data_IF_098007721356
#
_entry.id   IF_098007721356
#
_cell.length_a   1.000
_cell.length_b   1.000
_cell.length_c   1.000
_cell.angle_alpha   90.00
_cell.angle_beta   90.00
_cell.angle_gamma   90.00
#
_symmetry.space_group_name_H-M   'P 1'
#
loop_
_entity.id
_entity.type
_entity.pdbx_description
1 polymer ?
#
# COMPACT_ATOMS: atom_id res chain seq x y z
N UNK A 1 30.97 -26.91 10.43
CA UNK A 1 30.40 -28.67 10.69
C UNK A 1 30.42 -28.34 12.34
N UNK A 2 29.64 -28.29 12.85
CA UNK A 2 27.92 -28.65 13.05
C UNK A 2 27.44 -28.36 14.22
N UNK A 3 25.81 -28.00 14.03
CA UNK A 3 24.62 -27.60 15.06
C UNK A 3 24.84 -28.89 15.77
N UNK A 4 24.34 -27.94 17.25
CA UNK A 4 23.13 -29.29 18.07
C UNK A 4 22.81 -27.60 18.64
N UNK A 5 21.49 -27.27 18.30
CA UNK A 5 20.08 -27.17 18.49
C UNK A 5 19.75 -28.00 20.36
N UNK A 6 19.31 -26.88 20.71
CA UNK A 6 18.81 -26.83 21.91
C UNK A 6 17.17 -26.36 21.97
N UNK A 7 17.08 -27.43 22.14
CA UNK A 7 14.92 -27.18 21.99
C UNK A 7 14.74 -26.07 22.51
N UNK A 8 12.90 -25.78 22.52
CA UNK A 8 12.48 -24.47 23.08
C UNK A 8 11.52 -25.30 24.52
N UNK A 9 12.53 -26.29 25.15
CA UNK A 9 11.30 -26.70 26.15
C UNK A 9 12.42 -26.54 27.22
N UNK A 10 12.99 -25.82 27.80
CA UNK A 10 14.36 -25.06 28.91
C UNK A 10 13.32 -24.27 29.17
N UNK A 11 12.86 -23.55 28.84
CA UNK A 11 12.79 -21.76 29.47
C UNK A 11 11.61 -21.74 30.35
N UNK A 12 10.95 -22.85 30.14
CA UNK A 12 9.43 -23.28 31.16
C UNK A 12 9.54 -23.59 31.96
N UNK A 13 10.58 -24.16 32.67
CA UNK A 13 10.22 -24.43 34.27
C UNK A 13 11.00 -23.64 34.82
N UNK A 14 11.72 -22.46 34.49
CA UNK A 14 12.68 -21.58 35.53
C UNK A 14 11.19 -20.46 36.25
N UNK A 15 10.01 -20.48 35.97
CA UNK A 15 9.60 -19.49 36.32
C UNK A 15 8.37 -19.64 37.31
N UNK A 16 8.48 -21.49 38.22
CA UNK A 16 7.73 -21.80 38.96
C UNK A 16 7.81 -21.69 40.32
N UNK A 17 9.07 -21.04 41.02
CA UNK A 17 9.05 -20.98 42.61
C UNK A 17 10.42 -20.26 42.86
N UNK A 18 9.34 -18.61 42.53
CA UNK A 18 10.37 -17.76 43.83
C UNK A 18 10.53 -18.57 45.30
N UNK A 19 11.32 -19.05 45.72
CA UNK A 19 11.50 -19.28 46.81
C UNK A 19 12.43 -18.25 47.83
N UNK A 20 11.64 -17.04 48.54
CA UNK A 20 12.05 -15.96 49.34
C UNK A 20 12.13 -16.55 50.32
N UNK A 21 12.80 -16.79 51.39
CA UNK A 21 13.22 -17.10 52.79
C UNK A 21 13.16 -15.52 53.38
N UNK A 22 11.71 -15.10 54.51
CA UNK A 22 11.99 -14.38 55.29
C UNK A 22 12.39 -14.91 56.18
N UNK A 23 13.57 -14.04 56.87
CA UNK A 23 14.02 -14.63 58.26
C UNK A 23 13.33 -14.10 59.78
N UNK A 24 12.64 -14.17 59.87
CA UNK A 24 11.37 -14.21 61.26
C UNK A 24 12.61 -13.47 61.89
N UNK A 25 12.09 -12.34 62.91
CA UNK A 25 11.82 -11.93 64.24
C UNK A 25 10.74 -12.23 65.16
N UNK A 26 10.90 -13.01 66.29
CA UNK A 26 9.74 -13.26 66.69
C UNK A 26 8.90 -12.53 67.95
N UNK A 27 7.63 -12.93 68.38
CA UNK A 27 7.50 -12.65 69.42
C UNK A 27 6.03 -11.06 68.87
N UNK A 28 4.65 -11.72 68.78
CA UNK A 28 3.71 -11.40 70.10
C UNK A 28 2.18 -11.57 69.39
N UNK A 29 1.39 -12.32 69.60
CA UNK A 29 0.26 -12.70 69.53
C UNK A 29 -0.93 -11.54 69.22
N UNK A 30 -0.76 -10.92 68.25
CA UNK A 30 -2.35 -10.06 67.95
C UNK A 30 -2.34 -10.65 66.23
N UNK A 31 -4.13 -10.75 66.71
CA UNK A 31 -5.00 -11.23 65.28
C UNK A 31 -4.62 -10.42 64.27
N UNK A 32 -3.96 -11.02 62.72
CA UNK A 32 -3.67 -10.49 61.74
C UNK A 32 -4.92 -9.32 61.04
N UNK A 33 -5.03 -8.10 60.99
CA UNK A 33 -5.46 -7.28 60.52
C UNK A 33 -6.60 -8.02 59.71
N UNK A 34 -8.00 -8.29 59.69
CA UNK A 34 -8.76 -9.06 58.83
C UNK A 34 -8.76 -8.20 56.95
N UNK A 35 -8.04 -8.73 56.40
CA UNK A 35 -8.67 -8.76 54.60
C UNK A 35 -9.80 -8.62 54.50
N UNK A 36 -10.25 -7.68 54.15
CA UNK A 36 -11.22 -7.19 53.12
C UNK A 36 -11.89 -8.75 52.78
N UNK A 37 -12.74 -9.34 52.54
CA UNK A 37 -13.31 -10.14 51.60
C UNK A 37 -13.45 -9.49 50.31
N UNK A 38 -13.12 -9.60 49.46
CA UNK A 38 -12.77 -9.68 48.14
C UNK A 38 -14.32 -10.62 47.77
N UNK A 39 -15.46 -10.08 47.88
CA UNK A 39 -17.08 -10.75 47.20
C UNK A 39 -16.46 -10.75 45.98
N UNK A 40 -16.31 -11.74 45.39
CA UNK A 40 -16.18 -12.12 43.89
C UNK A 40 -17.45 -11.76 43.10
N UNK A 41 -17.96 -10.09 42.72
CA UNK A 41 -18.70 -10.27 41.71
C UNK A 41 -19.01 -11.16 40.94
N UNK A 42 -19.84 -11.67 40.42
CA UNK A 42 -20.07 -12.41 39.29
C UNK A 42 -19.57 -11.81 38.07
N UNK A 43 -18.61 -12.24 37.29
CA UNK A 43 -17.82 -11.65 36.32
C UNK A 43 -18.99 -11.26 35.29
N UNK A 44 -19.20 -10.04 34.76
CA UNK A 44 -20.47 -9.49 34.05
C UNK A 44 -19.88 -10.03 32.58
N UNK A 45 -20.47 -11.22 32.19
CA UNK A 45 -19.79 -11.53 30.88
C UNK A 45 -20.66 -10.60 30.23
N UNK A 46 -20.03 -9.46 30.19
CA UNK A 46 -20.81 -8.54 28.86
C UNK A 46 -20.09 -9.26 27.43
N UNK A 47 -20.95 -9.95 27.03
CA UNK A 47 -20.87 -10.46 25.19
C UNK A 47 -21.19 -8.72 25.05
N UNK A 48 -20.22 -8.08 24.29
CA UNK A 48 -20.79 -6.71 23.00
C UNK A 48 -21.41 -7.58 22.51
N UNK A 49 -22.97 -7.60 22.81
CA UNK A 49 -24.11 -8.15 21.47
C UNK A 49 -23.70 -6.95 20.89
N UNK A 50 -23.81 -7.29 19.55
CA UNK A 50 -23.30 -5.97 18.62
C UNK A 50 -24.24 -4.72 18.75
N UNK A 51 -23.29 -4.01 18.79
CA UNK A 51 -23.78 -2.38 19.71
C UNK A 51 -24.31 -1.76 18.20
N UNK A 52 -25.47 -2.04 17.86
CA UNK A 52 -26.02 -1.24 16.95
C UNK A 52 -25.51 0.06 16.72
N UNK A 53 -25.32 0.98 17.14
CA UNK A 53 -24.39 2.36 16.91
C UNK A 53 -23.44 2.39 16.59
N UNK A 54 -22.54 1.02 16.71
CA UNK A 54 -21.05 0.93 16.18
C UNK A 54 -21.12 0.26 14.40
N UNK A 55 -22.19 -0.72 14.15
CA UNK A 55 -22.67 -0.91 13.11
C UNK A 55 -23.21 0.16 12.16
N UNK A 56 -24.25 0.98 12.43
CA UNK A 56 -24.44 2.21 11.77
C UNK A 56 -23.29 3.06 11.53
N UNK A 57 -22.37 3.14 12.54
CA UNK A 57 -21.22 4.32 12.23
C UNK A 57 -20.24 3.52 11.25
N UNK A 58 -20.37 2.55 11.24
CA UNK A 58 -19.28 1.84 10.26
C UNK A 58 -19.87 2.20 8.77
N UNK A 59 -21.26 1.39 8.84
CA UNK A 59 -21.71 1.78 7.43
C UNK A 59 -21.81 3.77 6.85
N UNK A 60 -22.11 4.33 7.65
CA UNK A 60 -22.21 5.29 6.93
C UNK A 60 -20.62 5.60 6.86
N UNK A 61 -20.00 5.57 7.63
CA UNK A 61 -18.10 5.81 6.75
C UNK A 61 -18.11 4.96 6.04
N UNK A 62 -18.40 3.69 5.63
CA UNK A 62 -18.26 3.19 4.69
C UNK A 62 -18.57 3.85 3.60
N UNK A 63 -19.79 4.13 3.68
CA UNK A 63 -20.91 5.42 2.44
C UNK A 63 -20.09 6.15 2.30
N UNK A 64 -19.71 7.04 3.25
CA UNK A 64 -18.54 8.51 3.04
C UNK A 64 -17.38 8.04 2.19
N UNK A 65 -16.48 6.75 2.63
CA UNK A 65 -15.37 6.45 1.70
C UNK A 65 -15.69 5.98 0.01
N UNK A 66 -16.84 5.37 0.35
CA UNK A 66 -17.16 4.74 -1.19
C UNK A 66 -17.31 6.21 -1.97
N UNK A 67 -18.24 7.05 -1.52
CA UNK A 67 -18.52 8.11 -2.32
C UNK A 67 -17.44 9.27 -2.52
N UNK A 68 -16.21 9.58 -1.47
CA UNK A 68 -15.29 9.82 -2.12
C UNK A 68 -14.33 9.31 -2.60
N UNK A 69 -14.15 8.13 -2.98
CA UNK A 69 -13.75 7.30 -3.81
C UNK A 69 -13.81 7.28 -5.34
N UNK A 70 -15.15 7.37 -6.04
CA UNK A 70 -16.11 7.39 -6.59
C UNK A 70 -15.76 8.94 -7.47
N UNK A 71 -15.86 10.08 -6.44
CA UNK A 71 -15.42 11.36 -6.66
C UNK A 71 -14.20 11.42 -6.63
N UNK A 72 -12.93 10.86 -6.11
CA UNK A 72 -11.49 11.02 -6.58
C UNK A 72 -11.42 9.76 -7.80
N UNK A 73 -12.03 9.09 -8.31
CA UNK A 73 -11.88 8.17 -9.67
C UNK A 73 -12.38 9.39 -10.73
N UNK A 74 -13.61 9.98 -10.55
CA UNK A 74 -13.83 10.80 -11.29
C UNK A 74 -12.87 11.63 -11.54
N UNK A 75 -11.82 12.64 -10.67
CA UNK A 75 -10.91 13.70 -11.02
C UNK A 75 -10.02 13.16 -11.44
N UNK A 76 -9.48 11.72 -10.91
CA UNK A 76 -8.66 11.07 -11.78
C UNK A 76 -8.68 10.68 -13.33
N UNK A 77 -9.76 10.26 -13.60
CA UNK A 77 -9.97 10.48 -15.31
C UNK A 77 -10.20 11.46 -15.61
N UNK A 78 -10.65 13.26 -15.35
CA UNK A 78 -10.28 14.27 -15.57
C UNK A 78 -8.79 14.61 -16.35
N UNK A 79 -8.10 14.45 -14.48
CA UNK A 79 -6.56 14.73 -14.84
C UNK A 79 -6.08 14.32 -15.97
N UNK A 80 -6.22 12.59 -16.28
CA UNK A 80 -5.92 11.55 -17.47
C UNK A 80 -6.26 12.06 -18.48
N UNK A 81 -7.72 12.60 -18.84
CA UNK A 81 -7.81 13.50 -20.11
C UNK A 81 -7.14 14.96 -20.16
N UNK A 82 -6.93 15.22 -18.85
CA UNK A 82 -6.37 16.78 -19.24
C UNK A 82 -4.58 16.40 -19.80
N UNK A 83 -4.33 15.75 -19.00
CA UNK A 83 -2.61 15.46 -19.39
C UNK A 83 -3.05 15.01 -21.25
N UNK A 84 -3.97 14.52 -22.22
CA UNK A 84 -3.72 13.96 -23.56
C UNK A 84 -3.70 15.42 -23.92
N UNK A 85 -4.81 16.19 -23.28
CA UNK A 85 -5.13 17.39 -24.20
C UNK A 85 -3.65 18.24 -23.98
N UNK A 86 -2.89 18.17 -23.09
CA UNK A 86 -1.45 19.55 -23.07
C UNK A 86 -0.68 19.32 -24.31
N UNK A 87 -0.18 17.63 -24.92
CA UNK A 87 -0.11 17.62 -26.21
C UNK A 87 0.93 16.08 -26.28
N UNK A 88 1.85 15.86 -26.87
CA UNK A 88 2.67 14.81 -27.31
C UNK A 88 3.45 13.88 -25.80
N UNK A 89 2.95 12.86 -25.75
CA UNK A 89 3.78 11.44 -25.09
C UNK A 89 5.23 10.66 -25.19
N UNK A 90 5.99 10.49 -24.88
CA UNK A 90 6.94 10.15 -25.18
C UNK A 90 7.28 8.78 -23.76
N UNK A 91 7.72 7.96 -23.99
CA UNK A 91 7.91 6.44 -23.20
C UNK A 91 9.25 6.62 -23.90
N UNK A 92 10.51 7.40 -22.71
CA UNK A 92 11.77 7.39 -23.03
C UNK A 92 12.41 8.03 -21.95
N UNK A 93 13.90 8.14 -22.28
CA UNK A 93 14.41 9.04 -21.32
C UNK A 93 15.57 9.66 -21.93
N UNK A 94 16.31 10.93 -21.73
CA UNK A 94 17.65 11.73 -22.80
C UNK A 94 18.87 11.03 -22.30
N UNK A 95 19.42 11.05 -22.98
CA UNK A 95 20.59 10.35 -22.55
C UNK A 95 21.93 11.31 -23.14
N UNK A 96 23.36 11.94 -22.38
CA UNK A 96 23.53 12.98 -23.09
C UNK A 96 24.52 12.46 -24.02
N UNK A 97 24.97 12.72 -25.51
CA UNK A 97 25.91 11.81 -25.85
C UNK A 97 27.71 12.13 -25.37
N UNK A 98 27.78 12.58 -24.42
CA UNK A 98 29.49 12.91 -23.60
C UNK A 98 29.33 11.54 -22.59
N UNK A 99 28.20 10.74 -22.29
CA UNK A 99 28.37 9.46 -21.73
C UNK A 99 28.76 8.74 -22.91
N UNK A 100 30.32 8.24 -23.09
CA UNK A 100 30.12 7.08 -23.84
C UNK A 100 29.72 5.89 -24.02
N UNK A 101 29.35 5.60 -25.43
CA UNK A 101 28.40 4.11 -25.67
C UNK A 101 29.64 3.13 -25.77
N UNK A 102 29.37 2.49 -24.46
CA UNK A 102 29.48 0.98 -23.94
C UNK A 102 28.63 0.40 -25.38
N UNK A 103 29.13 0.22 -26.95
CA UNK A 103 28.29 -0.50 -27.37
C UNK A 103 28.28 -1.82 -27.41
N UNK A 104 26.68 -1.60 -27.35
CA UNK A 104 26.50 -3.73 -27.51
C UNK A 104 25.46 -3.91 -28.51
N UNK A 105 25.11 -2.52 -29.08
CA UNK A 105 24.17 -2.79 -30.75
C UNK A 105 25.30 -2.22 -32.28
N UNK A 106 25.25 -3.30 -32.84
CA UNK A 106 26.25 -2.99 -33.87
C UNK A 106 25.35 -1.91 -35.05
N UNK A 107 25.16 -0.90 -34.50
CA UNK A 107 24.83 0.83 -35.61
C UNK A 107 25.35 1.67 -35.01
N UNK A 108 26.55 2.22 -35.73
CA UNK A 108 27.35 3.12 -36.03
C UNK A 108 26.83 4.41 -35.84
N UNK A 109 26.31 5.04 -35.12
CA UNK A 109 25.83 6.65 -35.41
C UNK A 109 26.97 7.30 -35.47
N UNK A 110 27.38 7.82 -36.60
CA UNK A 110 29.04 8.50 -36.87
C UNK A 110 29.84 9.80 -36.37
N UNK A 111 30.71 9.74 -35.62
CA UNK A 111 30.93 11.17 -34.32
C UNK A 111 30.82 11.99 -35.39
N UNK A 112 30.30 12.66 -36.55
CA UNK A 112 30.25 13.89 -36.95
C UNK A 112 28.67 14.46 -37.18
N UNK A 113 27.95 13.84 -36.73
CA UNK A 113 26.88 14.35 -36.22
C UNK A 113 26.26 14.37 -34.79
N UNK A 114 27.43 13.97 -34.07
CA UNK A 114 27.20 13.81 -32.52
C UNK A 114 28.71 15.62 -31.62
N UNK A 115 28.44 16.33 -32.36
CA UNK A 115 28.97 17.17 -31.55
C UNK A 115 27.95 17.64 -30.20
N UNK A 116 28.40 16.99 -29.20
CA UNK A 116 27.81 17.27 -27.84
C UNK A 116 26.06 17.19 -27.66
N UNK A 117 25.24 16.51 -28.35
CA UNK A 117 23.88 16.45 -28.63
C UNK A 117 23.23 15.46 -27.29
N UNK A 118 21.96 15.58 -26.98
CA UNK A 118 21.58 14.69 -26.36
C UNK A 118 21.06 13.46 -27.65
N UNK A 119 20.33 12.35 -26.97
CA UNK A 119 19.90 11.35 -27.36
C UNK A 119 18.48 10.84 -27.00
N UNK A 120 17.59 10.96 -27.57
CA UNK A 120 16.02 10.31 -27.04
C UNK A 120 16.40 8.72 -27.11
N UNK A 121 16.32 7.93 -25.90
CA UNK A 121 16.36 6.69 -26.03
C UNK A 121 14.93 6.05 -25.31
N UNK A 122 14.73 4.68 -25.65
CA UNK A 122 13.45 3.67 -25.16
C UNK A 122 13.56 2.48 -25.60
N UNK A 123 12.83 1.90 -24.88
CA UNK A 123 12.39 0.70 -25.43
C UNK A 123 11.30 0.39 -26.05
N UNK A 124 11.59 -0.45 -27.04
CA UNK A 124 9.88 -0.85 -27.96
C UNK A 124 9.42 -1.87 -26.86
N UNK A 125 8.39 -2.24 -27.42
CA UNK A 125 7.11 -3.65 -26.87
C UNK A 125 7.67 -4.82 -26.76
N UNK A 126 9.04 -5.01 -27.93
CA UNK A 126 9.53 -6.09 -27.51
C UNK A 126 10.85 -6.09 -26.58
N UNK A 127 11.38 -5.28 -25.49
CA UNK A 127 11.99 -4.66 -24.66
C UNK A 127 13.53 -4.12 -25.86
N UNK A 128 13.44 -4.09 -26.78
CA UNK A 128 14.56 -3.70 -27.47
C UNK A 128 15.04 -2.47 -27.00
N UNK A 129 16.37 -1.95 -27.49
CA UNK A 129 17.13 -0.38 -26.73
C UNK A 129 16.70 -0.03 -28.28
N UNK A 130 15.78 1.30 -28.76
CA UNK A 130 16.25 2.09 -29.98
C UNK A 130 16.91 3.56 -29.06
N UNK A 131 17.60 4.30 -30.04
CA UNK A 131 18.30 5.89 -30.14
C UNK A 131 17.88 6.94 -31.06
N UNK A 132 17.54 7.76 -30.92
CA UNK A 132 17.43 8.67 -31.68
C UNK A 132 17.80 10.26 -31.00
N UNK A 133 19.05 10.65 -32.38
CA UNK A 133 19.60 12.28 -32.09
C UNK A 133 18.16 13.34 -31.18
N UNK A 134 18.50 13.74 -30.66
CA UNK A 134 17.40 15.20 -30.18
C UNK A 134 18.40 16.63 -30.59
N UNK A 135 18.01 17.12 -31.42
CA UNK A 135 18.96 18.36 -31.74
C UNK A 135 18.45 19.16 -29.97
N UNK A 136 19.42 19.92 -29.71
CA UNK A 136 19.15 21.16 -28.76
C UNK A 136 17.34 21.99 -28.37
N UNK A 137 16.77 22.01 -29.87
CA UNK A 137 16.27 22.75 -30.29
C UNK A 137 14.83 22.02 -29.80
N UNK A 138 15.00 20.42 -29.77
CA UNK A 138 13.52 19.98 -29.77
C UNK A 138 13.57 19.07 -28.14
N UNK A 139 14.71 19.18 -27.49
CA UNK A 139 15.07 18.82 -26.26
C UNK A 139 13.95 19.22 -24.92
N UNK A 140 13.72 20.73 -24.97
CA UNK A 140 12.27 20.86 -24.23
C UNK A 140 11.24 20.45 -23.97
N UNK A 141 10.91 20.56 -25.47
CA UNK A 141 9.64 19.59 -26.09
C UNK A 141 9.70 18.70 -25.66
N UNK A 142 10.83 17.55 -25.91
CA UNK A 142 10.86 16.11 -25.88
C UNK A 142 10.97 15.85 -24.18
N UNK A 143 11.57 16.80 -23.11
CA UNK A 143 11.36 16.67 -22.02
C UNK A 143 10.31 16.65 -21.36
N UNK A 144 9.36 18.00 -21.97
CA UNK A 144 7.95 18.05 -21.39
C UNK A 144 7.38 16.29 -21.76
N UNK A 145 7.25 16.34 -22.92
CA UNK A 145 6.62 15.11 -23.44
C UNK A 145 7.19 13.73 -22.29
N UNK A 146 8.25 13.78 -22.16
CA UNK A 146 8.30 12.72 -20.99
C UNK A 146 8.07 13.05 -20.06
N UNK A 147 8.26 13.93 -18.89
CA UNK A 147 7.40 14.03 -18.11
C UNK A 147 5.51 14.15 -17.86
N UNK A 148 5.41 14.79 -18.93
CA UNK A 148 3.63 14.19 -19.06
C UNK A 148 3.65 12.69 -18.72
N UNK A 149 4.10 11.85 -19.91
CA UNK A 149 4.01 10.30 -19.79
C UNK A 149 4.45 9.98 -18.22
N UNK A 150 5.30 10.23 -17.65
CA UNK A 150 5.47 9.84 -16.33
C UNK A 150 3.89 10.22 -15.32
N UNK A 151 3.68 11.63 -15.85
CA UNK A 151 2.19 11.93 -14.70
C UNK A 151 1.30 11.21 -15.21
N UNK A 152 1.22 10.63 -16.18
CA UNK A 152 0.11 9.68 -17.08
C UNK A 152 0.01 8.34 -16.11
N UNK A 153 1.18 8.04 -16.37
CA UNK A 153 1.69 6.42 -15.94
C UNK A 153 1.21 6.77 -14.39
N UNK A 154 1.51 7.80 -13.50
CA UNK A 154 1.00 7.63 -11.86
C UNK A 154 -0.28 8.36 -11.75
N UNK A 155 -1.23 8.82 -12.77
CA UNK A 155 -2.47 8.77 -12.89
C UNK A 155 -3.12 7.62 -13.37
N UNK A 156 -2.87 7.00 -14.07
CA UNK A 156 -3.08 5.40 -14.31
C UNK A 156 -3.03 4.44 -13.38
N UNK A 157 -1.77 4.52 -12.69
CA UNK A 157 -1.79 3.34 -11.03
C UNK A 157 -2.83 3.93 -9.92
N UNK A 158 -2.85 5.26 -9.86
CA UNK A 158 -3.70 5.56 -9.06
C UNK A 158 -4.89 5.24 -9.20
N UNK A 159 -5.46 5.60 -10.57
CA UNK A 159 -6.78 4.99 -10.99
C UNK A 159 -7.29 3.54 -10.21
N UNK A 160 -6.65 2.69 -11.15
CA UNK A 160 -6.15 1.47 -10.85
C UNK A 160 -6.33 1.01 -9.48
N UNK A 161 -5.93 1.67 -8.54
CA UNK A 161 -5.85 1.54 -7.06
C UNK A 161 -7.02 1.59 -6.67
N UNK A 162 -7.47 2.82 -6.58
CA UNK A 162 -9.01 3.66 -6.52
C UNK A 162 -10.32 2.39 -6.87
N UNK A 163 -9.89 1.81 -8.29
CA UNK A 163 -11.14 1.01 -8.59
C UNK A 163 -10.63 -0.94 -7.98
N UNK A 164 -9.64 -0.86 -7.86
CA UNK A 164 -9.33 -1.85 -6.37
C UNK A 164 -9.93 -1.84 -5.52
N UNK A 165 -9.94 -1.10 -4.60
CA UNK A 165 -10.67 -0.66 -3.52
C UNK A 165 -12.25 -0.68 -3.34
N UNK A 166 -12.66 0.31 -4.65
CA UNK A 166 -13.87 0.03 -5.17
C UNK A 166 -14.78 -1.26 -5.21
N UNK A 167 -13.85 -2.38 -6.03
CA UNK A 167 -14.45 -3.86 -6.16
C UNK A 167 -14.19 -4.44 -4.51
N UNK A 168 -13.19 -4.18 -4.20
CA UNK A 168 -12.92 -4.66 -2.43
C UNK A 168 -14.08 -4.49 -1.89
N UNK A 169 -14.10 -3.76 -1.49
CA UNK A 169 -15.64 -2.58 -0.71
C UNK A 169 -17.00 -3.79 -1.31
N UNK A 170 -17.33 -3.91 -3.01
CA UNK A 170 -18.44 -4.32 -3.32
C UNK A 170 -18.26 -5.70 -2.74
N UNK A 171 -16.91 -6.84 -3.08
CA UNK A 171 -17.18 -7.87 -3.27
C UNK A 171 -17.57 -8.21 -1.41
N UNK A 172 -17.04 -7.55 -0.58
CA UNK A 172 -17.06 -7.90 1.19
C UNK A 172 -18.49 -7.53 1.31
N UNK A 173 -19.47 -6.24 0.88
CA UNK A 173 -20.50 -6.59 0.79
C UNK A 173 -21.30 -7.57 0.30
N UNK A 174 -21.02 -7.98 -1.18
CA UNK A 174 -21.74 -9.08 -1.47
C UNK A 174 -21.98 -10.38 -1.01
N UNK A 175 -20.49 -10.88 -0.18
CA UNK A 175 -20.24 -11.90 0.86
C UNK A 175 -21.06 -11.56 2.23
N UNK A 176 -21.56 -10.97 2.41
CA UNK A 176 -22.41 -10.47 3.72
C UNK A 176 -23.77 -10.10 3.48
N UNK A 177 -24.29 -9.46 2.19
CA UNK A 177 -25.61 -10.23 1.62
C UNK A 177 -25.75 -11.20 1.40
N UNK A 178 -25.03 -11.81 0.85
CA UNK A 178 -24.96 -13.56 0.57
C UNK A 178 -25.40 -14.91 1.63
N UNK A 179 -24.41 -14.71 3.01
CA UNK A 179 -24.27 -14.78 4.00
C UNK A 179 -25.93 -14.62 4.84
N UNK A 180 -26.40 -13.66 4.59
CA UNK A 180 -28.02 -12.99 5.17
C UNK A 180 -29.16 -13.00 4.31
N UNK A 181 -29.15 -13.63 2.83
CA UNK A 181 -30.15 -13.59 2.37
C UNK A 181 -31.12 -12.70 1.86
N UNK A 182 -30.04 -11.73 1.99
CA UNK A 182 -31.34 -10.11 2.15
C UNK A 182 -30.98 -9.78 0.27
N UNK A 183 -31.90 -10.09 -0.73
CA UNK A 183 -32.06 -9.88 -2.05
C UNK A 183 -32.29 -8.05 -2.02
N UNK A 184 -31.20 -7.89 -2.99
CA UNK A 184 -31.57 -6.00 -3.50
C UNK A 184 -32.48 -6.20 -4.16
N UNK A 185 -33.14 -4.72 -3.81
CA UNK A 185 -34.01 -4.59 -4.75
C UNK A 185 -33.69 -4.27 -6.03
N UNK A 186 -34.37 -5.27 -7.28
CA UNK A 186 -33.78 -4.84 -8.50
C UNK A 186 -34.78 -3.87 -8.90
N UNK A 187 -33.42 -2.46 -8.97
CA UNK A 187 -34.38 -1.38 -10.07
C UNK A 187 -34.93 -1.97 -11.11
N UNK A 188 -36.11 -1.64 -11.36
CA UNK A 188 -37.22 -2.09 -12.11
C UNK A 188 -36.58 -0.88 -13.38
N UNK A 189 -37.08 -0.80 -14.56
CA UNK A 189 -36.34 -0.12 -15.59
C UNK A 189 -37.06 1.29 -15.55
#
# INVERSE_FOLDING_TARGET
>A
MDQILQTPSDILDRVRKPSFTIVGHGSQGIAPPALPKLKGTPMSHHRHGANPHFVLDVLQGLQGHALQWVEELQDVQRDIQNVYLEGPLVNGWLESAATGQRKETGTVLTPAEMKGGYCLCGLDEFGKLWSKACPMEELPAVSVAIARYHRLKKLLTKKQRIEDKLKGLTKSLEGIYEEHGITAPTESA
#
